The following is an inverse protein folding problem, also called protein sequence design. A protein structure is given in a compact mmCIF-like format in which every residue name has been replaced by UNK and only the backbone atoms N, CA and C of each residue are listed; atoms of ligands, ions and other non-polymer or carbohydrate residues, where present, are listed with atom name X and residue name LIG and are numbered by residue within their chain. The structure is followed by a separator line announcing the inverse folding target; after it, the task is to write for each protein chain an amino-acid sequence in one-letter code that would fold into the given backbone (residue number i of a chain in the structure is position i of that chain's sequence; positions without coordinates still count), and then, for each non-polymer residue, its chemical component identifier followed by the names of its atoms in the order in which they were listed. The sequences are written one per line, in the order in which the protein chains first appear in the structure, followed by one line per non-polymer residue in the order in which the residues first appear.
data_IF_081589506902
#
_entry.id   IF_081589506902
#
_cell.length_a   1.000
_cell.length_b   1.000
_cell.length_c   1.000
_cell.angle_alpha   90.00
_cell.angle_beta   90.00
_cell.angle_gamma   90.00
#
_symmetry.space_group_name_H-M   'P 1'
#
loop_
_entity.id
_entity.type
_entity.pdbx_description
1 polymer ?
#
# COMPACT_ATOMS: atom_id res chain seq x y z
N UNK A 1 -19.66 -47.51 -0.17
CA UNK A 1 -20.57 -46.29 -0.57
C UNK A 1 -20.14 -44.76 -0.53
N UNK A 2 -19.03 -44.75 -1.38
CA UNK A 2 -18.12 -43.20 -1.28
C UNK A 2 -18.85 -42.33 -2.35
N UNK A 3 -20.04 -41.63 -1.28
CA UNK A 3 -20.19 -39.97 -2.45
C UNK A 3 -19.87 -39.41 -3.28
N UNK A 4 -19.70 -39.61 -4.42
CA UNK A 4 -18.63 -38.84 -5.14
C UNK A 4 -19.18 -37.21 -5.44
N UNK A 5 -18.81 -36.09 -4.52
CA UNK A 5 -18.94 -34.80 -4.78
C UNK A 5 -18.69 -34.32 -6.09
N UNK A 6 -19.49 -34.51 -6.90
CA UNK A 6 -19.89 -33.54 -8.56
C UNK A 6 -18.76 -32.36 -8.36
N UNK A 7 -17.94 -31.37 -8.62
CA UNK A 7 -17.29 -30.41 -8.68
C UNK A 7 -17.88 -29.35 -9.86
N UNK A 8 -18.04 -28.37 -8.74
CA UNK A 8 -19.41 -27.14 -9.36
C UNK A 8 -18.73 -26.75 -10.59
N UNK A 9 -19.62 -26.62 -11.65
CA UNK A 9 -19.99 -26.19 -12.87
C UNK A 9 -19.04 -25.26 -12.97
N UNK A 10 -17.69 -25.49 -13.82
CA UNK A 10 -17.27 -23.93 -14.25
C UNK A 10 -18.11 -22.83 -14.95
N UNK A 11 -18.27 -21.47 -14.24
CA UNK A 11 -18.93 -20.86 -15.09
C UNK A 11 -18.25 -20.20 -15.92
N UNK A 12 -18.98 -20.92 -16.92
CA UNK A 12 -18.26 -20.26 -18.31
C UNK A 12 -18.95 -18.81 -19.04
N UNK A 13 -18.34 -17.74 -18.73
CA UNK A 13 -18.66 -16.57 -19.27
C UNK A 13 -18.56 -16.47 -20.81
N UNK A 14 -19.06 -15.36 -20.70
CA UNK A 14 -19.30 -15.01 -22.14
C UNK A 14 -18.23 -15.35 -23.15
N UNK A 15 -18.59 -16.01 -24.32
CA UNK A 15 -17.12 -16.11 -25.46
C UNK A 15 -16.21 -15.33 -25.84
N UNK A 16 -14.88 -15.44 -25.76
CA UNK A 16 -13.64 -14.53 -26.50
C UNK A 16 -14.23 -13.86 -26.75
N UNK A 17 -14.36 -13.47 -28.11
CA UNK A 17 -15.18 -12.66 -29.06
C UNK A 17 -16.12 -11.33 -28.28
N UNK A 18 -16.97 -12.02 -27.45
CA UNK A 18 -17.86 -10.67 -27.17
C UNK A 18 -17.54 -10.17 -25.87
N UNK A 19 -15.82 -10.30 -25.27
CA UNK A 19 -15.34 -10.44 -24.08
C UNK A 19 -14.78 -8.28 -24.18
N UNK A 20 -14.92 -7.66 -23.26
CA UNK A 20 -14.03 -6.49 -23.58
C UNK A 20 -13.06 -6.43 -23.77
N UNK A 21 -12.15 -6.09 -24.59
CA UNK A 21 -10.84 -6.31 -24.68
C UNK A 21 -9.77 -6.03 -23.50
N UNK A 22 -10.40 -5.35 -22.70
CA UNK A 22 -9.17 -5.63 -21.15
C UNK A 22 -9.62 -7.01 -20.50
N UNK A 23 -10.43 -7.36 -20.72
CA UNK A 23 -11.24 -8.59 -20.12
C UNK A 23 -10.48 -9.97 -21.07
N UNK A 24 -10.34 -9.36 -21.95
CA UNK A 24 -9.24 -10.90 -22.89
C UNK A 24 -7.79 -11.12 -22.28
N UNK A 25 -7.10 -10.24 -21.54
CA UNK A 25 -6.24 -10.38 -21.12
C UNK A 25 -5.54 -10.54 -19.42
N UNK A 26 -5.32 -11.34 -19.09
CA UNK A 26 -4.76 -11.87 -17.82
C UNK A 26 -4.10 -10.29 -17.20
N UNK A 27 -4.60 -9.57 -16.76
CA UNK A 27 -3.75 -8.25 -15.86
C UNK A 27 -3.46 -8.70 -14.46
N UNK A 28 -2.30 -7.73 -13.95
CA UNK A 28 -2.00 -8.08 -12.78
C UNK A 28 -3.25 -6.75 -11.52
N UNK A 29 -3.15 -7.08 -10.42
CA UNK A 29 -4.14 -5.87 -10.04
C UNK A 29 -3.13 -4.79 -9.52
N UNK A 30 -4.29 -3.73 -9.76
CA UNK A 30 -3.70 -2.97 -8.94
C UNK A 30 -3.85 -2.48 -7.49
N UNK A 31 -2.38 -1.34 -7.12
CA UNK A 31 -2.56 -1.19 -5.18
C UNK A 31 -2.21 0.34 -5.38
N UNK A 32 -2.39 1.03 -4.38
CA UNK A 32 -1.60 2.03 -4.07
C UNK A 32 -0.87 2.09 -2.65
N UNK A 33 0.25 2.61 -2.59
CA UNK A 33 0.83 2.37 -1.12
C UNK A 33 1.21 4.10 -0.79
N UNK A 34 1.29 4.60 0.20
CA UNK A 34 1.43 5.88 0.44
C UNK A 34 2.48 5.99 1.90
N UNK A 35 3.78 6.75 0.78
CA UNK A 35 5.09 6.79 2.04
C UNK A 35 5.03 8.25 2.42
N UNK A 36 4.34 8.23 3.77
CA UNK A 36 4.05 9.83 4.31
C UNK A 36 5.47 10.00 5.48
N UNK A 37 6.23 10.87 5.20
CA UNK A 37 7.31 11.06 6.10
C UNK A 37 7.05 12.52 6.93
N UNK A 38 7.27 12.12 8.07
CA UNK A 38 7.40 13.58 8.90
C UNK A 38 8.45 14.10 9.19
N UNK A 39 9.13 15.28 8.64
CA UNK A 39 10.48 15.83 9.12
C UNK A 39 10.09 16.23 10.18
N UNK A 40 11.33 16.31 11.37
CA UNK A 40 11.53 16.76 12.36
C UNK A 40 12.24 17.57 12.39
N UNK A 41 12.26 18.75 12.91
CA UNK A 41 12.59 20.61 12.70
C UNK A 41 13.39 20.95 13.98
N UNK A 42 13.01 19.88 14.96
CA UNK A 42 14.80 19.49 16.29
C UNK A 42 16.19 19.45 15.88
N UNK A 43 16.88 20.37 15.80
CA UNK A 43 18.18 20.11 16.15
C UNK A 43 19.48 20.58 15.06
N UNK A 44 20.57 20.67 15.11
CA UNK A 44 21.34 21.20 14.59
C UNK A 44 22.23 20.34 13.67
N UNK A 45 22.09 19.18 13.66
CA UNK A 45 22.53 17.88 12.72
C UNK A 45 21.56 16.93 12.64
N UNK A 46 21.01 17.16 11.17
CA UNK A 46 20.82 15.88 10.80
C UNK A 46 19.13 16.24 10.29
N UNK A 47 18.69 15.90 9.15
CA UNK A 47 17.09 15.79 9.42
C UNK A 47 16.50 14.83 9.62
N UNK A 48 15.70 14.34 10.73
CA UNK A 48 15.46 13.24 11.26
C UNK A 48 14.04 12.94 11.10
N UNK A 49 13.86 11.68 9.81
CA UNK A 49 12.82 11.46 9.44
C UNK A 49 12.03 10.89 10.08
N UNK A 50 10.11 10.71 10.35
CA UNK A 50 9.57 9.16 11.27
C UNK A 50 8.69 9.15 9.44
N UNK A 51 8.21 7.49 9.21
CA UNK A 51 7.12 7.11 8.64
C UNK A 51 6.40 6.59 9.60
N UNK A 52 5.29 6.92 8.64
CA UNK A 52 3.87 6.67 8.92
C UNK A 52 3.38 5.03 8.70
N UNK A 53 3.42 4.26 9.28
CA UNK A 53 2.97 2.94 8.70
C UNK A 53 1.81 1.90 9.39
N UNK A 54 1.32 1.23 9.24
CA UNK A 54 0.02 0.40 9.67
C UNK A 54 0.45 -0.97 9.84
N UNK A 55 -0.06 -1.28 11.43
CA UNK A 55 0.32 -2.61 11.41
C UNK A 55 -1.13 -3.78 10.59
N UNK A 56 -0.30 -5.32 10.12
CA UNK A 56 -1.89 -5.66 9.77
C UNK A 56 -2.18 -6.78 10.35
N UNK A 57 -3.51 -6.35 10.33
CA UNK A 57 -4.38 -7.11 11.02
C UNK A 57 -4.92 -8.59 10.62
N UNK A 58 -4.50 -8.88 9.27
CA UNK A 58 -4.70 -10.08 8.76
C UNK A 58 -3.46 -10.74 7.86
N UNK A 59 -3.03 -11.60 7.45
CA UNK A 59 -2.63 -12.56 6.21
C UNK A 59 -2.55 -12.03 5.17
N UNK A 60 -1.34 -12.02 4.34
CA UNK A 60 0.00 -12.35 4.40
C UNK A 60 0.30 -11.41 5.12
N UNK A 61 1.69 -11.43 6.41
CA UNK A 61 2.04 -10.67 7.16
C UNK A 61 2.03 -10.01 8.15
N UNK A 62 0.66 -10.84 8.70
CA UNK A 62 -0.16 -10.57 10.17
C UNK A 62 0.41 -10.36 10.82
N UNK A 63 0.09 -8.50 11.91
CA UNK A 63 1.37 -8.49 13.07
C UNK A 63 2.72 -7.69 12.37
N UNK A 64 3.16 -8.02 10.91
CA UNK A 64 4.11 -7.11 10.18
C UNK A 64 3.28 -5.51 10.30
N UNK A 65 4.29 -4.89 9.68
CA UNK A 65 3.75 -3.39 9.62
C UNK A 65 4.06 -2.96 7.99
N UNK A 66 3.31 -2.27 7.81
CA UNK A 66 3.11 -1.81 6.23
C UNK A 66 3.32 -0.56 6.04
N UNK A 67 3.51 -0.23 4.75
CA UNK A 67 2.91 1.52 4.32
C UNK A 67 1.45 1.38 4.14
N UNK A 68 0.89 2.43 4.81
CA UNK A 68 -0.72 2.24 4.42
C UNK A 68 -0.68 2.55 2.77
N UNK A 69 -1.93 1.83 2.52
CA UNK A 69 -2.41 1.67 1.17
C UNK A 69 -3.14 -0.02 1.05
N UNK A 70 -3.77 0.29 -0.34
CA UNK A 70 -4.55 -0.97 -0.69
C UNK A 70 -4.88 -1.27 -2.21
N UNK A 71 -6.10 -1.95 -2.13
CA UNK A 71 -6.58 -2.05 -3.64
C UNK A 71 -7.29 -0.96 -4.42
N UNK A 72 -7.09 -0.50 -5.78
CA UNK A 72 -7.55 0.34 -6.35
C UNK A 72 -9.02 -0.18 -6.56
N UNK A 73 -10.14 0.04 -6.66
CA UNK A 73 -11.29 -0.10 -6.97
C UNK A 73 -11.60 0.08 -8.76
N UNK A 74 -12.59 -0.71 -9.26
CA UNK A 74 -12.75 -0.67 -10.66
C UNK A 74 -13.47 0.16 -10.98
N UNK A 75 -12.90 1.54 -11.46
CA UNK A 75 -13.52 2.61 -11.67
C UNK A 75 -13.31 3.94 -10.87
N UNK A 76 -12.38 3.04 -10.13
CA UNK A 76 -11.63 4.58 -9.14
C UNK A 76 -10.45 5.02 -9.50
N UNK A 77 -10.40 6.62 -9.46
CA UNK A 77 -8.96 7.20 -9.87
C UNK A 77 -8.22 7.21 -8.88
N UNK A 78 -6.84 6.79 -9.60
CA UNK A 78 -5.52 6.26 -8.30
C UNK A 78 -5.04 7.38 -7.70
N UNK A 79 -5.35 8.29 -8.01
CA UNK A 79 -5.41 9.71 -6.60
C UNK A 79 -6.53 9.89 -5.67
N UNK A 80 -7.98 9.24 -6.10
CA UNK A 80 -8.73 8.96 -4.78
C UNK A 80 -8.65 8.00 -4.21
N UNK A 81 -7.84 6.88 -4.56
CA UNK A 81 -7.38 5.95 -3.63
C UNK A 81 -6.58 5.43 -2.66
N UNK A 82 -5.70 6.24 -2.89
CA UNK A 82 -4.06 7.02 -2.23
C UNK A 82 -4.96 7.59 -0.82
N UNK A 83 -5.99 8.60 -1.30
CA UNK A 83 -6.16 9.55 -0.01
C UNK A 83 -7.44 8.91 0.24
N UNK A 84 -8.54 7.45 0.24
CA UNK A 84 -9.18 7.20 0.78
C UNK A 84 -8.73 5.78 1.44
N UNK A 85 -7.37 5.20 0.88
CA UNK A 85 -6.33 4.34 2.03
C UNK A 85 -6.22 4.81 3.08
N UNK A 86 -5.38 5.75 2.62
CA UNK A 86 -4.65 6.68 3.80
C UNK A 86 -5.76 7.23 5.09
N UNK A 87 -7.24 7.68 4.77
CA UNK A 87 -8.10 8.10 5.85
C UNK A 87 -8.75 6.60 6.38
N UNK A 88 -9.34 5.63 5.66
CA UNK A 88 -9.57 4.49 6.55
C UNK A 88 -8.67 3.95 7.07
N UNK A 89 -7.45 3.42 6.83
CA UNK A 89 -6.21 3.30 7.67
C UNK A 89 -5.61 4.35 8.88
N UNK A 90 -5.56 5.17 8.60
CA UNK A 90 -4.98 6.11 9.41
C UNK A 90 -5.67 7.54 10.33
N UNK A 91 -7.00 7.81 9.62
CA UNK A 91 -8.08 8.72 9.90
C UNK A 91 -6.84 10.38 9.43
N UNK A 92 -6.01 10.18 8.80
CA UNK A 92 -5.52 11.58 8.03
C UNK A 92 -6.36 11.40 6.66
N UNK A 93 -6.34 12.97 6.77
CA UNK A 93 -6.49 13.90 5.49
C UNK A 93 -6.04 14.59 4.61
N UNK A 94 -6.31 15.09 3.67
CA UNK A 94 -5.74 16.40 2.87
C UNK A 94 -3.97 16.48 3.05
N UNK A 95 -3.32 15.18 2.60
CA UNK A 95 -2.36 14.68 2.82
C UNK A 95 -1.56 15.58 1.11
N UNK A 96 -0.47 16.22 0.99
CA UNK A 96 -0.17 16.28 -0.28
C UNK A 96 0.94 15.80 -1.12
N UNK A 97 -0.33 14.53 -1.31
CA UNK A 97 0.33 13.25 -2.20
C UNK A 97 1.05 13.95 -3.29
N UNK A 98 2.64 13.34 -3.98
CA UNK A 98 2.96 13.19 -5.20
C UNK A 98 3.40 11.92 -5.51
N UNK A 99 3.19 11.41 -6.77
CA UNK A 99 2.98 9.98 -7.31
C UNK A 99 4.77 10.35 -7.52
N UNK A 100 4.99 9.23 -6.93
CA UNK A 100 7.02 8.58 -6.89
C UNK A 100 7.30 7.62 -8.25
N UNK A 101 6.57 6.48 -7.95
CA UNK A 101 7.00 5.64 -8.93
C UNK A 101 6.18 4.46 -9.28
N UNK A 102 5.97 3.43 -10.00
CA UNK A 102 5.39 2.30 -9.75
C UNK A 102 6.36 1.41 -9.54
N UNK A 103 6.17 0.01 -8.75
CA UNK A 103 6.64 -1.16 -8.41
C UNK A 103 5.70 -1.90 -9.18
N UNK A 104 5.83 -3.13 -10.14
CA UNK A 104 5.46 -4.23 -10.49
C UNK A 104 5.95 -5.29 -10.97
N UNK A 105 7.23 -5.49 -10.01
CA UNK A 105 7.79 -6.79 -10.27
C UNK A 105 7.33 -8.00 -9.77
N UNK A 106 7.09 -8.73 -10.35
CA UNK A 106 6.39 -10.31 -10.54
C UNK A 106 7.08 -10.95 -9.31
N UNK A 107 6.33 -11.66 -7.86
CA UNK A 107 6.58 -11.97 -6.77
C UNK A 107 6.82 -11.31 -5.57
N UNK A 108 6.45 -9.92 -5.83
CA UNK A 108 6.44 -8.76 -4.87
C UNK A 108 5.94 -8.69 -3.98
N UNK A 109 4.61 -9.66 -4.22
CA UNK A 109 3.39 -9.56 -3.07
C UNK A 109 3.24 -11.58 -3.62
N UNK A 110 2.93 -12.38 -2.33
CA UNK A 110 2.65 -13.40 -2.28
C UNK A 110 1.18 -13.70 -2.66
N UNK A 111 0.28 -12.75 -2.96
CA UNK A 111 -1.22 -12.97 -3.07
C UNK A 111 -1.17 -13.50 -5.13
N UNK A 112 -0.32 -12.82 -5.50
CA UNK A 112 -0.34 -12.66 -6.90
C UNK A 112 0.49 -11.79 -7.36
N UNK A 113 0.50 -11.72 -9.12
CA UNK A 113 0.28 -10.27 -9.71
C UNK A 113 -0.07 -9.31 -9.20
N UNK A 114 0.86 -8.09 -8.86
CA UNK A 114 0.19 -6.75 -8.35
C UNK A 114 1.36 -5.62 -9.01
N UNK A 115 0.82 -4.43 -9.06
CA UNK A 115 1.40 -3.06 -9.26
C UNK A 115 1.11 -2.04 -8.96
N UNK A 116 1.75 -1.81 -7.79
CA UNK A 116 1.68 -0.65 -6.55
C UNK A 116 2.16 0.92 -7.67
N UNK A 117 1.13 1.82 -7.67
CA UNK A 117 1.42 3.29 -7.85
C UNK A 117 2.10 3.60 -6.16
N UNK A 118 3.04 4.02 -6.53
CA UNK A 118 3.54 4.62 -4.68
C UNK A 118 3.78 6.40 -5.01
N UNK A 119 3.10 6.64 -3.59
CA UNK A 119 2.98 8.44 -3.53
C UNK A 119 3.47 8.56 -2.42
N UNK A 120 4.05 9.91 -2.57
CA UNK A 120 4.91 10.09 -1.13
C UNK A 120 4.48 11.65 -0.74
N UNK A 121 4.12 11.95 0.52
CA UNK A 121 3.73 12.95 0.82
C UNK A 121 5.12 13.27 1.64
N UNK A 122 5.14 14.45 2.38
CA UNK A 122 6.22 15.60 3.54
C UNK A 122 5.62 16.27 4.55
N UNK A 123 5.60 15.62 5.31
CA UNK A 123 4.85 16.65 6.80
C UNK A 123 6.27 17.15 7.21
N UNK A 124 5.99 18.61 8.05
CA UNK A 124 7.13 19.36 9.16
C UNK A 124 6.50 19.84 9.88
N UNK A 125 6.99 19.34 10.84
CA UNK A 125 6.78 20.15 12.73
C UNK A 125 6.33 18.47 13.08
N UNK A 126 5.04 19.30 13.70
CA UNK A 126 4.91 17.30 14.82
C UNK A 126 3.52 17.10 13.90
N UNK A 127 3.58 15.59 15.02
CA UNK A 127 3.10 14.20 14.20
C UNK A 127 1.79 14.73 14.36
N UNK A 128 0.81 14.51 13.45
CA UNK A 128 -1.11 14.34 13.58
C UNK A 128 -1.05 13.14 14.39
N UNK A 129 -2.02 13.12 14.87
CA UNK A 129 -2.37 12.08 15.94
C UNK A 129 -3.31 11.20 14.35
N UNK A 130 -2.82 9.75 14.71
CA UNK A 130 -3.18 8.57 12.96
C UNK A 130 -3.92 7.75 14.61
N UNK A 131 -5.26 6.96 14.13
CA UNK A 131 -5.69 5.96 14.29
C UNK A 131 -6.16 4.91 13.73
N UNK A 132 -5.50 3.70 13.74
CA UNK A 132 -5.68 2.71 12.90
C UNK A 132 -7.11 2.34 12.75
N UNK A 133 -7.62 1.89 11.25
CA UNK A 133 -8.65 1.70 11.11
C UNK A 133 -9.66 0.19 11.01
N UNK A 134 -10.31 -0.19 10.26
CA UNK A 134 -10.91 -1.64 10.41
C UNK A 134 -9.84 -2.55 10.01
N UNK A 135 -9.14 -2.52 9.23
CA UNK A 135 -8.24 -3.61 8.75
C UNK A 135 -6.76 -3.46 9.72
N UNK A 136 -6.09 -2.36 10.10
CA UNK A 136 -5.31 -2.38 10.49
C UNK A 136 -5.44 -2.14 12.11
N UNK A 137 -4.35 -2.95 12.87
CA UNK A 137 -4.59 -3.43 14.44
C UNK A 137 -3.80 -1.91 14.91
N UNK A 138 -3.49 -0.92 14.08
CA UNK A 138 -2.80 0.34 14.72
C UNK A 138 -1.93 1.08 13.55
N UNK A 139 -2.03 2.50 14.02
CA UNK A 139 -0.94 2.97 12.88
C UNK A 139 -0.22 3.95 13.42
N UNK A 140 1.10 4.35 13.36
CA UNK A 140 1.98 5.35 14.15
C UNK A 140 2.67 5.84 13.06
N UNK A 141 4.18 6.22 13.87
CA UNK A 141 5.20 7.44 13.46
C UNK A 141 6.27 6.59 14.22
N UNK A 142 7.14 5.83 13.01
CA UNK A 142 8.12 5.15 13.49
C UNK A 142 9.46 6.08 12.53
N UNK A 143 10.88 5.82 13.20
CA UNK A 143 12.29 6.76 13.15
C UNK A 143 12.19 5.88 12.16
N UNK A 144 12.96 6.95 10.82
CA UNK A 144 13.57 6.00 9.64
C UNK A 144 14.51 4.72 10.18
N UNK A 145 15.49 5.52 11.33
CA UNK A 145 16.16 4.80 11.84
C UNK A 145 16.21 3.40 12.40
N UNK A 146 14.84 3.22 12.98
CA UNK A 146 14.70 2.06 13.95
C UNK A 146 12.99 1.69 13.24
N UNK A 147 13.52 0.96 11.85
CA UNK A 147 11.82 0.59 11.83
C UNK A 147 11.35 -1.09 11.89
N UNK A 148 10.47 -1.09 12.47
CA UNK A 148 9.84 -2.66 12.26
C UNK A 148 9.75 -3.44 11.26
N UNK A 149 9.94 -4.90 11.35
CA UNK A 149 9.96 -5.75 10.01
C UNK A 149 8.81 -5.15 9.40
N UNK A 150 8.86 -4.78 8.30
CA UNK A 150 8.51 -4.80 6.75
C UNK A 150 7.55 -5.54 6.36
N UNK A 151 6.46 -5.72 5.59
CA UNK A 151 5.63 -6.57 5.25
C UNK A 151 6.03 -6.37 3.48
N UNK A 152 5.97 -7.38 2.89
CA UNK A 152 5.79 -7.41 1.32
C UNK A 152 7.92 -6.67 0.50
N UNK A 153 7.70 -6.04 -0.49
CA UNK A 153 8.68 -4.84 -0.81
C UNK A 153 8.83 -3.78 0.19
N UNK A 154 7.72 -3.12 0.81
CA UNK A 154 7.70 -2.00 1.33
C UNK A 154 9.10 -1.14 2.26
N UNK A 155 10.07 -2.26 2.77
CA UNK A 155 11.25 -1.93 2.74
C UNK A 155 11.98 -1.20 1.79
N UNK A 156 12.42 -1.83 0.95
CA UNK A 156 12.81 -1.78 -0.88
C UNK A 156 11.97 -0.23 -1.61
N UNK A 157 10.87 -0.65 -0.99
CA UNK A 157 9.76 0.93 -1.56
C UNK A 157 10.68 2.52 -0.61
N UNK A 158 10.54 1.95 0.69
CA UNK A 158 10.67 2.93 1.56
C UNK A 158 12.74 3.78 1.34
N UNK A 159 13.29 2.78 1.45
CA UNK A 159 14.40 3.10 0.88
C UNK A 159 14.43 3.73 -0.55
N UNK A 160 14.12 3.79 -1.46
CA UNK A 160 14.30 3.95 -2.81
C UNK A 160 13.75 5.56 -2.68
N UNK A 161 12.77 5.92 -1.45
CA UNK A 161 12.19 6.94 -1.57
C UNK A 161 13.09 8.21 -0.83
N UNK A 162 13.65 7.21 0.74
CA UNK A 162 14.70 7.99 1.55
C UNK A 162 15.95 8.03 0.08
N UNK A 163 16.58 7.64 -0.68
CA UNK A 163 17.58 8.05 -1.76
C UNK A 163 17.00 9.15 -2.39
N UNK A 164 16.31 9.24 -2.88
CA UNK A 164 15.51 11.12 -3.08
C UNK A 164 15.70 11.60 -2.62
N UNK A 165 15.60 12.06 -1.35
CA UNK A 165 15.62 12.76 -0.47
C UNK A 165 17.02 13.54 0.17
N UNK A 166 17.72 12.59 0.04
CA UNK A 166 19.31 12.67 0.41
C UNK A 166 20.60 13.49 -1.22
N UNK A 167 19.61 13.47 -1.89
CA UNK A 167 19.93 13.99 -3.42
C UNK A 167 19.59 15.38 -3.12
#
# INVERSE_FOLDING_TARGET
MVSEATPPAAETGPPLAERDPVEQYRHPALTVDGVVLLRHVEGVLGNHYSVLLVERGRDPFKGRYALPGGFVDYGEDIEAAIHREIQEETGLTGLPFRQFRTFGKPGRDPRGHTVSVVYVAVLIGEAPGVVGGDDAAGAGWFPIKRLPDLAFDHAHILGRVLDTLNR
#
